data_IF_247183846457
#
_entry.id   IF_247183846457
#
_cell.length_a   1.000
_cell.length_b   1.000
_cell.length_c   1.000
_cell.angle_alpha   90.00
_cell.angle_beta   90.00
_cell.angle_gamma   90.00
#
_symmetry.space_group_name_H-M   'P 1'
#
loop_
_entity.id
_entity.type
_entity.pdbx_description
1 polymer ?
#
# COMPACT_ATOMS: atom_id res chain seq x y z
N UNK A 1 19.22 7.07 11.28
CA UNK A 1 17.71 6.26 11.86
C UNK A 1 17.89 4.67 10.82
N UNK A 2 18.20 3.86 11.49
CA UNK A 2 18.19 2.62 10.92
C UNK A 2 16.61 2.47 10.53
N UNK A 3 16.17 2.11 9.24
CA UNK A 3 15.10 1.84 8.59
C UNK A 3 14.26 0.45 9.38
N UNK A 4 13.24 0.31 9.98
CA UNK A 4 13.03 -1.05 10.56
C UNK A 4 13.03 -2.23 8.54
N UNK A 5 13.42 -3.17 8.75
CA UNK A 5 13.48 -4.19 7.78
C UNK A 5 12.13 -4.71 7.55
N UNK A 6 11.54 -4.11 6.82
CA UNK A 6 10.42 -4.33 6.12
C UNK A 6 9.82 -5.72 5.31
N UNK A 7 9.24 -5.99 5.16
CA UNK A 7 8.84 -7.80 4.33
C UNK A 7 8.10 -6.81 3.13
N UNK A 8 9.08 -7.69 1.47
CA UNK A 8 8.42 -6.69 0.66
C UNK A 8 7.58 -7.33 0.01
N UNK A 9 6.45 -6.79 -0.40
CA UNK A 9 4.98 -7.76 -1.15
C UNK A 9 5.31 -7.26 -2.68
N UNK A 10 5.67 -8.19 -3.95
CA UNK A 10 5.33 -8.01 -5.00
C UNK A 10 4.21 -7.19 -5.46
N UNK A 11 3.82 -6.30 -5.74
CA UNK A 11 3.07 -5.96 -6.80
C UNK A 11 1.99 -6.42 -7.70
N UNK A 12 1.87 -8.12 -7.32
CA UNK A 12 1.00 -9.22 -8.53
C UNK A 12 0.09 -9.40 -7.67
N UNK A 13 -1.08 -10.11 -8.16
CA UNK A 13 -2.32 -10.79 -7.79
C UNK A 13 -2.09 -12.28 -6.74
N UNK A 14 -0.67 -12.93 -7.27
CA UNK A 14 -0.79 -13.95 -6.07
C UNK A 14 0.37 -13.76 -4.89
N UNK A 15 1.27 -12.69 -5.23
CA UNK A 15 1.77 -12.27 -4.11
C UNK A 15 0.69 -11.60 -2.68
N UNK A 16 -0.14 -10.83 -3.42
CA UNK A 16 -0.83 -9.81 -2.57
C UNK A 16 -1.62 -10.85 -1.89
N UNK A 17 -2.47 -12.24 -2.63
CA UNK A 17 -3.03 -13.40 -2.01
C UNK A 17 -2.50 -13.90 -1.28
N UNK A 18 -1.01 -14.35 -1.35
CA UNK A 18 -0.65 -14.84 -0.23
C UNK A 18 0.08 -14.11 0.83
N UNK A 19 0.41 -12.99 0.88
CA UNK A 19 0.61 -12.05 1.46
C UNK A 19 -0.74 -11.62 2.79
N UNK A 20 -2.20 -11.05 2.08
CA UNK A 20 -3.31 -11.69 2.77
C UNK A 20 -3.64 -12.75 3.75
N UNK A 21 -3.28 -14.20 2.52
CA UNK A 21 -3.58 -15.36 3.72
C UNK A 21 -3.10 -15.57 4.96
N UNK A 22 -1.36 -14.90 4.86
CA UNK A 22 -0.81 -14.87 6.39
C UNK A 22 -1.04 -13.64 7.04
N UNK A 23 -1.21 -12.49 6.56
CA UNK A 23 -1.69 -11.33 7.87
C UNK A 23 -2.70 -11.23 7.61
N UNK A 24 -3.68 -11.34 7.49
CA UNK A 24 -5.18 -10.86 7.00
C UNK A 24 -6.01 -11.75 6.32
N UNK A 25 -6.15 -12.73 6.97
CA UNK A 25 -6.86 -14.04 6.30
C UNK A 25 -8.43 -13.85 6.10
N UNK A 26 -9.22 -12.79 7.20
CA UNK A 26 -10.40 -11.87 6.84
C UNK A 26 -10.61 -10.91 5.96
N UNK A 27 -9.59 -10.22 5.07
CA UNK A 27 -9.73 -9.55 4.18
C UNK A 27 -9.06 -10.30 2.92
N UNK A 28 -9.11 -11.64 2.96
CA UNK A 28 -8.70 -12.03 1.64
C UNK A 28 -9.74 -11.80 0.98
N UNK A 29 -10.71 -12.33 1.10
CA UNK A 29 -11.82 -13.11 0.37
C UNK A 29 -12.48 -11.79 -0.50
N UNK A 30 -12.42 -10.88 0.17
CA UNK A 30 -12.98 -9.37 -0.70
C UNK A 30 -11.71 -8.60 -1.90
N UNK A 31 -10.38 -8.87 -1.29
CA UNK A 31 -9.22 -8.66 -2.62
C UNK A 31 -9.74 -9.99 -3.81
N UNK A 32 -9.79 -11.09 -3.40
CA UNK A 32 -10.46 -12.02 -3.93
C UNK A 32 -11.27 -12.02 -4.67
N UNK A 33 -12.77 -11.15 -4.77
CA UNK A 33 -13.80 -10.75 -5.25
C UNK A 33 -13.77 -9.61 -6.09
N UNK A 34 -13.15 -8.49 -5.78
CA UNK A 34 -12.39 -7.45 -5.96
C UNK A 34 -11.74 -7.84 -7.37
N UNK A 35 -11.02 -8.17 -7.20
CA UNK A 35 -9.71 -8.89 -8.01
C UNK A 35 -10.72 -9.77 -9.43
N UNK A 36 -11.69 -10.70 -9.13
CA UNK A 36 -12.19 -11.39 -10.02
C UNK A 36 -13.15 -10.29 -11.18
N UNK A 37 -13.89 -9.53 -10.24
CA UNK A 37 -14.78 -8.44 -11.10
C UNK A 37 -13.67 -7.67 -11.92
N UNK A 38 -13.16 -7.15 -11.49
CA UNK A 38 -11.91 -6.35 -12.37
C UNK A 38 -11.79 -7.17 -13.50
N UNK A 39 -10.94 -8.01 -13.21
CA UNK A 39 -10.86 -9.49 -14.10
C UNK A 39 -12.19 -9.69 -15.43
N UNK A 40 -13.14 -9.83 -14.80
CA UNK A 40 -14.12 -9.92 -15.59
C UNK A 40 -14.86 -8.77 -16.51
N UNK A 41 -14.60 -7.52 -15.99
CA UNK A 41 -14.57 -6.12 -16.39
C UNK A 41 -13.71 -5.70 -17.58
N UNK A 42 -12.19 -6.17 -17.40
CA UNK A 42 -11.46 -6.15 -18.22
C UNK A 42 -11.08 -7.16 -19.94
N UNK A 43 -12.14 -8.20 -19.31
CA UNK A 43 -12.17 -9.56 -20.60
C UNK A 43 -13.17 -8.40 -21.44
N UNK A 44 -14.17 -7.99 -20.95
CA UNK A 44 -15.00 -7.43 -21.61
C UNK A 44 -15.20 -5.84 -22.49
N UNK A 45 -13.97 -5.21 -21.73
CA UNK A 45 -13.78 -3.78 -22.28
C UNK A 45 -12.48 -3.88 -22.72
N UNK A 46 -11.63 -4.44 -22.60
CA UNK A 46 -10.09 -4.52 -22.39
C UNK A 46 -9.25 -3.39 -21.88
N UNK A 47 -10.16 -2.78 -20.99
CA UNK A 47 -9.28 -1.65 -19.96
C UNK A 47 -8.81 -2.52 -18.62
N UNK A 48 -7.46 -2.64 -18.52
CA UNK A 48 -6.54 -2.92 -17.73
C UNK A 48 -6.38 -2.07 -16.64
N UNK A 49 -7.02 -0.83 -16.56
CA UNK A 49 -6.66 0.02 -15.61
C UNK A 49 -7.48 -0.11 -14.59
N UNK A 50 -8.57 -0.80 -14.26
CA UNK A 50 -9.15 -1.00 -13.01
C UNK A 50 -8.32 -2.61 -12.23
N UNK A 51 -7.78 -3.31 -12.65
CA UNK A 51 -6.85 -4.06 -12.26
C UNK A 51 -5.65 -3.47 -11.49
N UNK A 52 -5.17 -2.25 -12.18
CA UNK A 52 -4.09 -2.15 -11.65
C UNK A 52 -4.37 -0.80 -10.63
N UNK A 53 -5.51 -0.56 -10.28
CA UNK A 53 -6.20 0.05 -9.74
C UNK A 53 -6.55 -0.49 -8.19
N UNK A 54 -7.02 -2.00 -8.51
CA UNK A 54 -7.22 -3.03 -7.69
C UNK A 54 -5.83 -3.80 -6.87
N UNK A 55 -4.89 -4.05 -8.09
CA UNK A 55 -3.38 -4.43 -7.50
C UNK A 55 -3.18 -3.33 -6.27
N UNK A 56 -2.54 -2.31 -6.64
CA UNK A 56 -2.03 -0.88 -6.08
C UNK A 56 -2.77 -0.71 -4.54
N UNK A 57 -4.09 -1.16 -4.75
CA UNK A 57 -5.27 -0.62 -3.19
C UNK A 57 -4.22 -2.01 -2.23
N UNK A 58 -4.64 -3.09 -3.06
CA UNK A 58 -4.16 -4.22 -2.38
C UNK A 58 -3.00 -4.92 -1.77
N UNK A 59 -2.00 -4.21 -2.92
CA UNK A 59 -0.76 -4.09 -2.44
C UNK A 59 -0.41 -3.31 -1.35
N UNK A 60 -1.00 -2.19 -1.19
CA UNK A 60 -0.99 -1.24 0.03
C UNK A 60 -1.07 -1.49 1.29
N UNK A 61 -2.72 -2.03 1.20
CA UNK A 61 -3.01 -3.14 2.08
C UNK A 61 -2.45 -4.25 2.94
N UNK A 62 -1.71 -4.95 1.96
CA UNK A 62 -1.26 -6.31 2.53
C UNK A 62 0.06 -5.97 3.02
N UNK A 63 0.91 -5.05 2.13
CA UNK A 63 2.42 -4.05 3.09
C UNK A 63 1.99 -4.02 4.61
N UNK A 64 0.59 -3.08 4.66
CA UNK A 64 0.31 -2.37 6.06
C UNK A 64 0.28 -3.76 7.27
N UNK A 65 -0.62 -4.67 6.41
CA UNK A 65 -0.98 -5.88 7.39
C UNK A 65 0.20 -6.28 7.50
N UNK A 66 1.49 -6.68 6.92
CA UNK A 66 2.46 -7.75 6.94
C UNK A 66 3.81 -6.25 7.68
N UNK A 67 3.47 -5.18 7.58
CA UNK A 67 4.55 -4.49 8.29
C UNK A 67 3.37 -3.08 9.04
N UNK A 68 3.28 -3.67 10.58
CA UNK A 68 2.09 -2.34 11.52
C UNK A 68 3.21 -1.32 11.16
N UNK A 69 2.47 -0.16 11.10
CA UNK A 69 3.24 1.09 11.82
C UNK A 69 4.08 1.21 12.98
N UNK A 70 4.87 1.16 13.06
CA UNK A 70 5.71 1.25 14.58
C UNK A 70 4.95 2.71 15.06
N UNK A 71 5.01 2.87 16.55
CA UNK A 71 4.68 3.93 17.18
C UNK A 71 5.12 5.19 16.95
N UNK A 72 6.68 5.45 16.60
CA UNK A 72 7.03 6.74 15.49
C UNK A 72 6.57 6.99 14.63
N UNK A 73 6.18 6.30 13.78
CA UNK A 73 5.97 6.10 12.66
C UNK A 73 4.17 6.63 12.44
N UNK A 74 3.50 6.37 13.54
CA UNK A 74 2.05 6.70 13.71
C UNK A 74 2.37 8.40 14.36
N UNK A 75 2.64 8.35 15.27
CA UNK A 75 3.40 9.45 15.79
C UNK A 75 3.56 11.04 14.71
N UNK A 76 4.39 10.04 13.68
CA UNK A 76 4.98 11.27 12.61
C UNK A 76 3.35 11.30 11.62
N UNK A 77 2.24 10.33 11.37
CA UNK A 77 1.46 10.62 10.36
C UNK A 77 0.78 11.78 11.07
N UNK A 78 0.10 11.36 12.49
CA UNK A 78 -0.56 12.23 13.06
C UNK A 78 -0.29 13.48 13.48
N UNK A 79 1.22 14.19 13.86
CA UNK A 79 1.83 15.00 13.52
C UNK A 79 1.65 15.82 11.95
N UNK A 80 1.58 15.34 10.81
CA UNK A 80 1.23 15.51 9.62
C UNK A 80 -0.05 15.59 9.31
N UNK A 81 -0.52 15.22 9.84
CA UNK A 81 -1.95 15.61 9.65
C UNK A 81 -2.56 16.86 10.70
N UNK A 82 -2.03 17.28 11.69
CA UNK A 82 -2.40 18.08 12.06
C UNK A 82 -1.26 19.24 11.30
N UNK A 83 -0.49 18.77 10.44
CA UNK A 83 -0.22 20.19 9.61
C UNK A 83 1.48 20.47 9.67
N UNK A 84 2.06 19.68 11.13
CA UNK A 84 3.42 19.72 11.23
C UNK A 84 4.13 18.81 10.30
N UNK A 85 4.96 19.21 9.58
CA UNK A 85 5.47 18.90 8.82
C UNK A 85 7.31 18.36 9.18
N UNK A 86 7.73 19.14 10.09
CA UNK A 86 8.95 19.34 10.69
C UNK A 86 9.74 17.51 10.57
N UNK A 87 10.90 17.62 9.81
CA UNK A 87 11.54 16.32 9.42
C UNK A 87 11.06 15.39 8.46
N UNK A 88 10.07 16.07 7.73
CA UNK A 88 9.02 15.20 6.34
C UNK A 88 10.23 15.55 5.41
N UNK A 89 10.11 15.09 3.98
CA UNK A 89 10.78 15.51 2.94
C UNK A 89 9.58 15.91 1.88
N UNK A 90 9.64 16.72 0.89
CA UNK A 90 8.95 17.27 0.07
C UNK A 90 9.99 17.28 -1.24
N UNK A 91 9.47 16.70 -2.36
CA UNK A 91 9.96 16.79 -3.61
C UNK A 91 9.69 17.97 -4.47
N UNK A 92 10.65 18.90 -4.63
CA UNK A 92 10.70 19.68 -4.94
C UNK A 92 11.65 19.84 -6.43
N UNK A 93 11.33 20.38 -7.99
CA UNK A 93 12.03 20.02 -9.25
C UNK A 93 13.37 18.33 -8.87
N UNK A 94 12.44 17.59 -8.41
CA UNK A 94 13.22 16.21 -8.49
C UNK A 94 13.68 15.58 -6.90
N UNK A 95 14.27 16.84 -6.67
CA UNK A 95 15.08 16.83 -5.66
C UNK A 95 14.48 16.80 -4.29
N UNK A 96 15.04 15.68 -2.96
CA UNK A 96 14.43 15.81 -1.99
C UNK A 96 14.89 17.11 -0.55
N UNK A 97 14.06 18.06 -0.14
CA UNK A 97 14.31 19.06 0.70
C UNK A 97 13.77 18.58 1.52
N UNK A 98 14.63 18.42 2.92
CA UNK A 98 13.63 18.52 4.39
C UNK A 98 13.34 19.42 5.11
N UNK A 99 11.87 19.26 5.44
CA UNK A 99 11.07 20.06 5.82
C UNK A 99 12.41 20.45 7.84
N UNK A 100 12.40 21.58 7.97
CA UNK A 100 13.03 22.20 8.98
C UNK A 100 12.67 21.59 10.59
#
# INVERSE_FOLDING_TARGET
MDLPEYIRVERTGPAIRDALRTAAPDELPDFDAEFRIALAEADDDFDTARIDRVLNRWWAVAHLRLNPPTAEERELVERVAAGDLTGTLTRVNGQRVRHP
#
